data_IF_999906351281
#
_entry.id   IF_999906351281
#
_cell.length_a   1.000
_cell.length_b   1.000
_cell.length_c   1.000
_cell.angle_alpha   90.00
_cell.angle_beta   90.00
_cell.angle_gamma   90.00
#
_symmetry.space_group_name_H-M   'P 1'
#
loop_
_entity.id
_entity.type
_entity.pdbx_description
1 polymer ?
#
# COMPACT_ATOMS: atom_id res chain seq x y z
N UNK A 1 -13.65 14.76 -2.37
CA UNK A 1 -12.05 14.31 -3.10
C UNK A 1 -11.58 13.30 -2.98
N UNK A 2 -11.23 12.72 -4.15
CA UNK A 2 -11.20 11.66 -4.61
C UNK A 2 -9.80 10.24 -3.84
N UNK A 3 -10.43 9.41 -3.09
CA UNK A 3 -9.18 8.97 -2.50
C UNK A 3 -8.93 7.08 -3.12
N UNK A 4 -7.41 6.85 -3.43
CA UNK A 4 -7.36 5.70 -4.30
C UNK A 4 -6.92 4.59 -3.08
N UNK A 5 -7.34 3.83 -3.56
CA UNK A 5 -7.08 2.43 -2.89
C UNK A 5 -5.78 1.65 -3.68
N UNK A 6 -4.74 0.88 -2.69
CA UNK A 6 -3.70 -0.25 -3.25
C UNK A 6 -3.76 -1.11 -1.92
N UNK A 7 -4.02 -2.57 -2.54
CA UNK A 7 -3.93 -3.66 -1.69
C UNK A 7 -2.75 -4.41 -2.13
N UNK A 8 -2.03 -4.79 -0.67
CA UNK A 8 -0.82 -5.29 -0.78
C UNK A 8 -1.39 -6.62 -0.06
N UNK A 9 -0.21 -7.86 -0.55
CA UNK A 9 -0.35 -9.38 0.12
C UNK A 9 1.28 -9.44 0.38
N UNK A 10 1.30 -9.34 2.29
CA UNK A 10 2.38 -9.80 2.35
C UNK A 10 2.63 -11.43 2.88
N UNK A 11 4.02 -12.24 1.95
CA UNK A 11 3.52 -13.52 2.23
C UNK A 11 3.67 -13.72 3.87
N UNK A 12 3.66 -15.26 4.36
CA UNK A 12 3.80 -15.24 5.95
C UNK A 12 5.41 -15.56 6.77
N UNK A 13 6.49 -16.01 5.51
CA UNK A 13 7.35 -15.52 5.79
C UNK A 13 8.43 -14.11 5.79
N UNK A 14 7.37 -12.87 5.56
CA UNK A 14 7.75 -12.00 5.91
C UNK A 14 7.55 -11.59 7.37
N UNK A 15 8.80 -11.45 8.01
CA UNK A 15 8.90 -10.87 9.66
C UNK A 15 7.93 -9.79 9.23
N UNK A 16 8.29 -9.15 11.04
CA UNK A 16 7.49 -7.73 11.17
C UNK A 16 8.08 -6.73 11.03
N UNK A 17 9.46 -6.54 11.39
CA UNK A 17 10.57 -5.56 10.71
C UNK A 17 10.50 -5.32 9.05
N UNK A 18 10.85 -6.58 8.54
CA UNK A 18 10.86 -6.16 6.74
C UNK A 18 8.88 -5.70 6.68
N UNK A 19 8.26 -6.16 7.21
CA UNK A 19 6.69 -6.30 6.99
C UNK A 19 6.69 -4.22 7.05
N UNK A 20 7.29 -3.99 8.11
CA UNK A 20 6.88 -2.39 8.48
C UNK A 20 7.38 -1.56 7.31
N UNK A 21 8.85 -1.71 7.24
CA UNK A 21 10.02 -1.15 6.48
C UNK A 21 9.04 -1.13 5.06
N UNK A 22 8.55 -2.27 4.88
CA UNK A 22 8.05 -1.98 3.39
C UNK A 22 7.05 -0.85 3.56
N UNK A 23 5.79 -0.96 4.25
CA UNK A 23 4.92 0.05 4.63
C UNK A 23 5.41 1.10 5.07
N UNK A 24 6.53 1.31 5.66
CA UNK A 24 7.54 3.18 5.53
C UNK A 24 7.48 3.14 4.20
N UNK A 25 8.16 2.45 2.95
CA UNK A 25 8.88 2.64 2.09
C UNK A 25 7.09 2.98 1.59
N UNK A 26 5.92 2.83 1.40
CA UNK A 26 5.06 3.65 0.84
C UNK A 26 4.38 4.34 1.22
N UNK A 27 4.59 3.83 2.45
CA UNK A 27 4.38 5.79 3.35
C UNK A 27 5.15 7.00 2.97
N UNK A 28 6.63 7.06 2.97
CA UNK A 28 7.29 7.87 2.75
C UNK A 28 7.83 8.51 1.26
N UNK A 29 7.71 7.46 0.60
CA UNK A 29 7.92 7.34 -1.06
C UNK A 29 6.80 7.67 -2.22
N UNK A 30 5.41 6.78 -1.27
CA UNK A 30 4.44 6.44 -2.25
C UNK A 30 3.09 7.29 -1.99
N UNK A 31 3.29 8.32 -0.86
CA UNK A 31 1.80 9.16 -0.14
C UNK A 31 1.02 8.10 0.17
N UNK A 32 1.58 6.86 0.20
CA UNK A 32 0.26 5.70 1.07
C UNK A 32 0.02 6.15 2.15
N UNK A 33 -1.14 5.71 2.89
CA UNK A 33 -1.51 5.52 4.57
C UNK A 33 -1.97 4.26 4.75
N UNK A 34 -1.21 4.11 5.87
CA UNK A 34 -1.85 2.19 6.32
C UNK A 34 -3.59 2.70 6.55
N UNK A 35 -4.43 1.92 5.94
CA UNK A 35 -6.17 2.34 5.75
C UNK A 35 -6.41 0.77 6.83
N UNK A 36 -5.96 -0.16 6.45
CA UNK A 36 -6.57 -1.74 7.09
C UNK A 36 -5.11 -2.36 7.26
N UNK A 37 -4.88 -3.15 8.22
CA UNK A 37 -3.66 -4.35 7.82
C UNK A 37 -4.84 -5.43 8.95
N UNK A 38 -4.46 -6.75 7.97
CA UNK A 38 -4.83 -8.04 8.74
C UNK A 38 -3.63 -9.00 8.58
N UNK A 39 -3.80 -9.49 9.75
CA UNK A 39 -2.52 -10.78 10.11
C UNK A 39 -3.53 -12.12 9.77
N UNK A 40 -3.06 -12.89 8.98
CA UNK A 40 -3.94 -14.18 9.11
C UNK A 40 -3.42 -15.44 9.92
N UNK A 41 -4.21 -16.16 10.10
CA UNK A 41 -3.44 -17.38 11.01
C UNK A 41 -2.53 -18.39 10.40
N UNK A 42 -2.13 -18.20 9.31
CA UNK A 42 -0.99 -18.73 8.28
C UNK A 42 0.15 -17.43 8.66
N UNK A 43 0.18 -16.96 9.08
CA UNK A 43 1.21 -15.53 9.04
C UNK A 43 1.32 -14.37 7.92
N UNK A 44 0.56 -14.65 7.03
CA UNK A 44 0.62 -14.11 5.95
C UNK A 44 -0.52 -12.59 6.49
N UNK A 45 -0.33 -11.53 5.46
CA UNK A 45 -0.66 -10.26 6.01
C UNK A 45 -1.34 -9.58 4.73
N UNK A 46 -2.48 -9.10 4.90
CA UNK A 46 -3.46 -8.43 3.61
C UNK A 46 -3.69 -6.99 4.44
N UNK A 47 -3.04 -6.29 3.43
CA UNK A 47 -3.03 -4.66 3.63
C UNK A 47 -3.83 -3.52 2.62
N UNK A 48 -4.68 -2.75 3.44
CA UNK A 48 -5.35 -1.91 2.32
C UNK A 48 -4.62 -0.38 2.54
N UNK A 49 -4.23 0.23 1.73
CA UNK A 49 -3.81 1.50 1.95
C UNK A 49 -4.40 2.38 0.67
N UNK A 50 -4.27 3.72 1.60
CA UNK A 50 -5.41 4.52 0.88
C UNK A 50 -4.58 6.03 0.83
N UNK A 51 -4.58 6.55 0.02
CA UNK A 51 -4.24 8.37 -0.61
C UNK A 51 -5.00 9.13 -0.99
N UNK A 52 -5.16 10.37 -0.95
CA UNK A 52 -5.17 11.17 -1.58
C UNK A 52 -5.23 11.54 -3.46
N UNK A 53 -6.43 11.26 -4.25
CA UNK A 53 -5.66 11.38 -5.54
C UNK A 53 -4.97 12.74 -6.06
N UNK A 54 -4.09 12.85 -6.75
CA UNK A 54 -3.35 14.49 -6.62
C UNK A 54 -3.80 15.01 -7.94
N UNK A 55 -4.82 16.10 -8.10
CA UNK A 55 -4.82 16.66 -9.48
C UNK A 55 -3.75 16.63 -9.92
N UNK A 56 -4.27 16.18 -11.71
CA UNK A 56 -3.41 16.09 -12.33
C UNK A 56 -2.19 15.30 -12.58
N UNK A 57 -2.59 13.57 -11.95
CA UNK A 57 -1.89 12.29 -12.21
C UNK A 57 -2.58 12.09 -14.21
N UNK A 58 -1.82 12.29 -14.72
CA UNK A 58 -2.28 11.60 -16.23
C UNK A 58 -2.96 10.30 -15.87
N UNK A 59 -4.13 9.83 -16.40
CA UNK A 59 -4.14 8.60 -16.44
C UNK A 59 -3.45 7.79 -17.56
N UNK A 60 -2.92 7.01 -16.79
CA UNK A 60 -2.03 5.86 -17.05
C UNK A 60 -2.41 4.84 -18.54
N UNK A 61 -3.09 5.14 -19.52
CA UNK A 61 -2.85 4.76 -20.86
C UNK A 61 -2.73 5.49 -22.08
N UNK A 62 -1.96 6.72 -22.00
CA UNK A 62 -1.25 7.54 -22.95
C UNK A 62 -0.23 7.55 -23.08
N UNK A 63 0.39 6.44 -24.52
CA UNK A 63 1.85 6.40 -24.95
C UNK A 63 2.05 8.13 -25.28
N UNK A 64 3.36 8.01 -24.81
CA UNK A 64 4.04 9.60 -25.51
C UNK A 64 4.84 8.98 -26.81
#
# INVERSE_FOLDING_TARGET
>A
MELEYQRLYLPPWTDRRTAQTVLTMHAEFGGWELERLRLLPDGSRRVVLRRRRRPGSLPGYLPT
#
